data_IF_366092429783
#
_entry.id   IF_366092429783
#
_cell.length_a   1.000
_cell.length_b   1.000
_cell.length_c   1.000
_cell.angle_alpha   90.00
_cell.angle_beta   90.00
_cell.angle_gamma   90.00
#
_symmetry.space_group_name_H-M   'P 1'
#
loop_
_entity.id
_entity.type
_entity.pdbx_description
1 polymer ?
#
# COMPACT_ATOMS: atom_id res chain seq x y z
N UNK A 1 54.81 29.90 5.56
CA UNK A 1 55.12 29.67 4.44
C UNK A 1 55.10 27.92 4.93
N UNK A 2 54.36 27.52 4.97
CA UNK A 2 54.16 26.10 5.41
C UNK A 2 52.89 25.34 4.82
N UNK A 3 53.34 24.32 3.50
CA UNK A 3 52.37 23.90 2.42
C UNK A 3 52.35 22.49 3.25
N UNK A 4 50.83 21.95 3.17
CA UNK A 4 50.38 20.68 3.43
C UNK A 4 50.10 19.92 2.24
N UNK A 5 50.25 18.65 1.87
CA UNK A 5 50.05 17.75 0.42
C UNK A 5 48.69 17.64 0.70
N UNK A 6 48.14 18.23 -0.28
CA UNK A 6 46.79 17.60 -0.75
C UNK A 6 46.49 15.57 -0.94
N UNK A 7 45.63 14.78 0.04
CA UNK A 7 45.54 13.74 0.08
C UNK A 7 44.08 13.39 -0.05
N UNK A 8 43.54 13.66 -1.54
CA UNK A 8 41.98 13.12 -2.05
C UNK A 8 42.20 12.79 -3.13
N UNK A 9 42.69 11.30 -3.25
CA UNK A 9 42.08 10.57 -4.40
C UNK A 9 42.87 8.75 -3.53
N UNK A 10 41.59 8.02 -2.73
CA UNK A 10 41.57 6.61 -3.57
C UNK A 10 40.53 6.39 -2.42
N UNK A 11 39.55 5.72 -3.44
CA UNK A 11 38.16 5.17 -3.02
C UNK A 11 37.26 5.91 -3.64
N UNK A 12 37.32 5.99 -4.85
CA UNK A 12 35.85 5.83 -5.66
C UNK A 12 35.80 4.36 -5.59
N UNK A 13 35.45 3.58 -5.12
CA UNK A 13 34.76 2.15 -5.62
C UNK A 13 33.37 2.60 -5.90
N UNK A 14 33.67 1.80 -7.36
CA UNK A 14 31.82 2.01 -7.83
C UNK A 14 31.17 1.08 -7.06
N UNK A 15 30.27 1.97 -6.32
CA UNK A 15 28.47 1.40 -5.63
C UNK A 15 28.24 1.12 -7.10
N UNK A 16 27.82 -0.40 -6.69
CA UNK A 16 26.57 -0.94 -7.48
C UNK A 16 25.56 0.16 -7.46
N UNK A 17 25.08 0.53 -9.12
CA UNK A 17 23.86 0.85 -9.38
C UNK A 17 22.63 0.13 -8.54
N UNK A 18 22.07 0.59 -7.89
CA UNK A 18 20.74 0.26 -7.05
C UNK A 18 19.82 -0.53 -8.32
N UNK A 19 19.46 -1.53 -8.76
CA UNK A 19 18.87 -2.21 -9.93
C UNK A 19 17.18 -1.03 -9.83
N UNK A 20 16.87 -0.95 -11.04
CA UNK A 20 15.74 -0.12 -11.28
C UNK A 20 14.57 -0.87 -10.37
N UNK A 21 13.84 0.10 -9.53
CA UNK A 21 13.03 -1.15 -8.72
C UNK A 21 12.09 -1.44 -9.72
N UNK A 22 11.44 -2.88 -9.33
CA UNK A 22 10.38 -3.59 -10.35
C UNK A 22 8.68 -3.10 -9.97
N UNK A 23 8.26 -1.62 -10.24
CA UNK A 23 7.13 -1.52 -10.31
C UNK A 23 6.64 -2.29 -11.33
N UNK A 24 5.13 -3.17 -10.79
CA UNK A 24 4.74 -3.96 -11.77
C UNK A 24 3.97 -2.82 -13.09
N UNK A 25 4.25 -3.09 -14.42
CA UNK A 25 3.45 -1.80 -14.98
C UNK A 25 1.99 -2.09 -15.03
N UNK A 26 1.49 -0.95 -15.13
CA UNK A 26 -0.10 -0.80 -15.29
C UNK A 26 -0.70 -1.89 -16.21
N UNK A 27 0.45 -2.28 -17.81
CA UNK A 27 -0.11 -3.12 -18.62
C UNK A 27 -0.33 -4.35 -18.46
N UNK A 28 0.29 -4.73 -17.00
CA UNK A 28 -0.02 -6.36 -16.48
C UNK A 28 -1.25 -6.58 -15.35
N UNK A 29 -2.12 -5.38 -15.26
CA UNK A 29 -3.16 -5.38 -14.25
C UNK A 29 -4.12 -6.38 -14.76
N UNK A 30 -5.13 -7.22 -14.63
CA UNK A 30 -5.94 -7.81 -14.77
C UNK A 30 -7.13 -6.75 -14.73
N UNK A 31 -7.73 -5.93 -16.22
CA UNK A 31 -8.91 -4.89 -16.09
C UNK A 31 -10.05 -5.34 -15.51
N UNK A 32 -10.12 -6.86 -15.47
CA UNK A 32 -11.67 -7.37 -14.95
C UNK A 32 -11.65 -7.03 -13.51
N UNK A 33 -10.51 -7.50 -12.92
CA UNK A 33 -10.22 -7.43 -11.35
C UNK A 33 -10.40 -5.47 -11.26
N UNK A 34 -9.23 -5.02 -11.95
CA UNK A 34 -9.22 -2.86 -11.60
C UNK A 34 -10.91 -2.51 -11.81
N UNK A 35 -11.66 -3.40 -12.72
CA UNK A 35 -13.15 -2.63 -13.03
C UNK A 35 -14.08 -3.09 -11.95
N UNK A 36 -13.38 -4.35 -10.59
CA UNK A 36 -14.66 -4.62 -9.43
C UNK A 36 -14.57 -3.00 -8.47
N UNK A 37 -16.13 -2.92 -8.51
CA UNK A 37 -16.34 -1.93 -7.65
C UNK A 37 -15.86 -2.34 -6.00
N UNK A 38 -16.41 -3.85 -5.59
CA UNK A 38 -15.42 -4.33 -4.28
C UNK A 38 -13.57 -3.96 -4.14
N UNK A 39 -12.74 -3.95 -5.36
CA UNK A 39 -11.68 -3.32 -5.01
C UNK A 39 -11.40 -2.07 -5.07
N UNK A 40 -12.10 -1.54 -5.34
CA UNK A 40 -12.02 0.11 -5.41
C UNK A 40 -12.51 0.14 -3.83
N UNK A 41 -13.58 -0.16 -3.28
CA UNK A 41 -14.30 0.01 -1.87
C UNK A 41 -13.51 -0.20 -1.09
N UNK A 42 -12.72 -1.51 -1.30
CA UNK A 42 -11.66 -2.44 -0.25
C UNK A 42 -10.42 -1.21 -0.43
N UNK A 43 -9.83 -0.88 -0.97
CA UNK A 43 -8.92 -0.18 -1.45
C UNK A 43 -9.14 0.94 -0.21
N UNK A 44 -10.13 1.42 -0.51
CA UNK A 44 -10.40 3.05 0.02
C UNK A 44 -10.39 2.81 1.57
N UNK A 45 -11.57 1.65 2.03
CA UNK A 45 -10.87 0.73 3.54
C UNK A 45 -9.70 0.73 4.04
N UNK A 46 -9.25 0.28 3.72
CA UNK A 46 -7.81 -0.10 3.86
C UNK A 46 -6.68 1.04 4.38
N UNK A 47 -7.45 2.26 4.08
CA UNK A 47 -6.71 3.54 4.42
C UNK A 47 -7.45 4.32 5.29
N UNK A 48 -8.54 4.11 5.94
CA UNK A 48 -9.54 4.07 6.99
C UNK A 48 -9.07 4.03 7.91
N UNK A 49 -8.47 4.79 8.96
CA UNK A 49 -7.94 4.21 10.47
C UNK A 49 -9.42 3.96 11.34
N UNK A 50 -10.07 5.35 11.37
CA UNK A 50 -11.45 5.44 11.11
C UNK A 50 -12.55 4.35 11.48
N UNK A 51 -12.40 3.55 10.68
CA UNK A 51 -13.21 2.39 10.13
C UNK A 51 -13.00 1.92 11.03
N UNK A 52 -11.77 1.44 10.94
CA UNK A 52 -10.34 -0.02 12.32
C UNK A 52 -11.09 0.25 13.86
N UNK A 53 -10.92 1.72 14.00
CA UNK A 53 -11.16 1.83 15.61
C UNK A 53 -12.50 1.77 15.35
N UNK A 54 -13.56 2.40 14.68
CA UNK A 54 -14.91 1.89 14.79
C UNK A 54 -15.30 0.29 15.17
N UNK A 55 -15.00 -0.25 14.29
CA UNK A 55 -14.96 -1.75 14.19
C UNK A 55 -14.48 -2.40 15.23
N UNK A 56 -13.06 -2.18 16.13
CA UNK A 56 -12.64 -2.60 16.99
C UNK A 56 -13.82 -2.30 18.16
N UNK A 57 -13.93 -1.36 18.75
CA UNK A 57 -15.19 -0.27 19.57
C UNK A 57 -16.40 -1.05 19.20
N UNK A 58 -17.21 -1.67 18.14
CA UNK A 58 -18.16 -2.50 17.72
C UNK A 58 -18.32 -3.94 18.41
N UNK A 59 -16.61 -4.34 18.07
CA UNK A 59 -16.30 -5.75 18.36
C UNK A 59 -15.69 -5.59 19.90
N UNK A 60 -16.15 -5.23 20.77
CA UNK A 60 -15.43 -4.84 22.26
C UNK A 60 -15.31 -6.19 23.17
N UNK A 61 -15.74 -7.59 22.60
CA UNK A 61 -15.19 -8.62 23.22
C UNK A 61 -13.78 -9.33 22.02
N UNK A 62 -13.29 -8.01 21.09
CA UNK A 62 -11.82 -8.36 21.19
C UNK A 62 -10.93 -7.92 21.92
N UNK A 63 -11.14 -7.12 22.84
CA UNK A 63 -10.58 -6.23 23.34
C UNK A 63 -9.77 -7.49 24.99
N UNK A 64 -9.93 -8.64 25.07
CA UNK A 64 -9.64 -9.57 26.06
C UNK A 64 -8.49 -10.58 25.33
N UNK A 65 -8.86 -10.96 24.57
CA UNK A 65 -8.09 -11.78 23.53
C UNK A 65 -9.00 -12.48 21.98
N UNK A 66 -8.24 -12.34 20.87
CA UNK A 66 -8.69 -12.72 19.24
C UNK A 66 -7.63 -13.76 19.17
N UNK A 67 -8.36 -14.38 18.43
CA UNK A 67 -8.01 -15.72 17.53
C UNK A 67 -7.44 -14.73 15.87
N UNK A 68 -6.77 -14.69 16.13
CA UNK A 68 -6.21 -13.91 14.42
C UNK A 68 -6.35 -14.53 13.22
N UNK A 69 -5.92 -16.24 13.82
CA UNK A 69 -5.68 -17.16 12.63
C UNK A 69 -4.22 -17.35 12.93
N UNK A 70 -3.25 -16.62 13.16
CA UNK A 70 -1.29 -16.15 13.23
C UNK A 70 -1.01 -17.40 13.82
N UNK A 71 -0.52 -18.25 13.51
CA UNK A 71 0.32 -19.22 14.47
C UNK A 71 1.30 -19.00 15.42
N UNK A 72 1.55 -17.13 15.84
CA UNK A 72 2.14 -16.57 16.26
C UNK A 72 1.31 -15.77 17.19
N UNK A 73 0.26 -16.12 17.59
CA UNK A 73 -1.62 -16.01 18.10
C UNK A 73 -1.94 -16.74 18.92
N UNK A 74 -0.95 -17.81 19.32
CA UNK A 74 -1.63 -19.08 20.33
C UNK A 74 -2.82 -18.99 21.11
N UNK A 75 -2.65 -17.81 22.17
CA UNK A 75 -2.74 -17.77 23.37
C UNK A 75 -3.96 -16.72 22.68
N UNK A 76 -4.05 -16.28 21.66
CA UNK A 76 -4.85 -15.48 21.22
C UNK A 76 -3.60 -13.91 21.46
N UNK A 77 -4.32 -12.44 20.91
CA UNK A 77 -3.70 -11.98 20.53
C UNK A 77 -4.29 -10.27 21.12
N UNK A 78 -3.50 -8.90 21.49
CA UNK A 78 -4.21 -7.66 21.09
C UNK A 78 -4.86 -7.30 19.81
N UNK A 79 -5.85 -6.48 19.43
CA UNK A 79 -5.79 -5.97 18.51
C UNK A 79 -4.94 -4.42 18.97
N UNK A 80 -4.34 -3.64 17.60
CA UNK A 80 -3.56 -2.19 17.48
C UNK A 80 -5.17 -1.46 17.41
N UNK A 81 -5.10 -0.47 18.42
CA UNK A 81 -5.88 0.46 17.88
C UNK A 81 -5.37 1.24 16.95
N UNK A 82 -4.38 1.84 16.50
CA UNK A 82 -3.74 2.42 15.85
C UNK A 82 -3.31 1.95 14.30
N UNK A 83 -3.47 0.50 14.57
CA UNK A 83 -2.87 0.21 13.33
C UNK A 83 -3.48 -1.18 13.39
N UNK A 84 -3.85 -1.41 11.64
CA UNK A 84 -4.62 -2.83 11.14
C UNK A 84 -4.22 -4.39 11.58
N UNK A 85 -4.01 -4.89 12.61
CA UNK A 85 -3.47 -5.80 13.07
C UNK A 85 -3.18 -6.25 14.67
N UNK A 86 -2.65 -6.93 14.77
CA UNK A 86 -2.85 -7.51 16.50
C UNK A 86 -0.83 -6.99 16.59
N UNK A 87 -0.67 -7.11 17.78
CA UNK A 87 0.50 -6.86 18.38
C UNK A 87 1.49 -7.97 18.14
N UNK A 88 0.90 -9.11 18.10
CA UNK A 88 1.56 -10.49 17.76
C UNK A 88 1.97 -10.29 16.32
N UNK A 89 1.06 -9.90 15.54
CA UNK A 89 1.53 -10.06 13.72
C UNK A 89 2.25 -8.42 13.58
N UNK A 90 1.85 -7.50 14.31
CA UNK A 90 2.46 -6.40 13.76
C UNK A 90 4.46 -6.97 14.23
N UNK A 91 4.86 -6.93 15.65
CA UNK A 91 5.92 -7.18 16.18
C UNK A 91 6.60 -8.57 15.46
N UNK A 92 5.71 -9.71 14.54
CA UNK A 92 6.74 -10.43 13.74
C UNK A 92 7.60 -9.50 12.89
N UNK A 93 8.70 -9.48 12.88
CA UNK A 93 9.93 -8.99 11.38
C UNK A 93 9.50 -9.66 10.70
N UNK A 94 9.71 -11.03 10.50
CA UNK A 94 9.73 -11.71 9.37
C UNK A 94 8.32 -11.47 8.17
N UNK A 95 6.85 -10.89 8.58
CA UNK A 95 6.08 -11.02 8.00
C UNK A 95 5.67 -9.35 7.86
N UNK A 96 5.24 -8.71 7.09
CA UNK A 96 4.18 -7.63 6.85
C UNK A 96 3.44 -7.79 7.41
N UNK A 97 2.58 -6.88 8.60
CA UNK A 97 1.40 -6.79 9.27
C UNK A 97 0.32 -7.14 8.09
N UNK A 98 0.84 -7.02 6.86
CA UNK A 98 -0.33 -7.68 5.96
C UNK A 98 -1.28 -8.70 5.93
N UNK A 99 -0.65 -9.51 6.85
CA UNK A 99 -1.05 -11.31 6.95
C UNK A 99 -2.36 -11.15 8.09
N UNK A 100 -2.09 -10.59 9.13
CA UNK A 100 -3.20 -10.60 9.83
C UNK A 100 -3.94 -10.52 9.43
N UNK A 101 -5.05 -12.41 10.04
CA UNK A 101 -6.17 -12.42 9.74
C UNK A 101 -7.10 -11.54 10.58
N UNK A 102 -7.05 -10.57 12.07
CA UNK A 102 -7.68 -9.36 11.69
C UNK A 102 -8.40 -8.68 10.62
N UNK A 103 -7.33 -8.26 9.99
CA UNK A 103 -7.29 -7.66 9.05
C UNK A 103 -8.43 -7.73 7.97
N UNK A 104 -8.49 -8.94 7.72
CA UNK A 104 -9.25 -9.98 6.58
C UNK A 104 -10.47 -9.91 7.29
N UNK A 105 -10.67 -10.10 8.79
CA UNK A 105 -12.09 -9.87 9.20
C UNK A 105 -13.04 -8.92 9.14
N UNK A 106 -12.21 -7.76 9.56
CA UNK A 106 -12.37 -6.42 9.63
C UNK A 106 -12.59 -5.75 7.86
N UNK A 107 -11.63 -6.11 7.08
CA UNK A 107 -12.15 -5.70 5.71
C UNK A 107 -13.52 -6.23 5.38
N UNK A 108 -13.98 -8.16 5.64
CA UNK A 108 -15.01 -8.89 5.37
C UNK A 108 -16.50 -7.69 6.02
N UNK A 109 -16.45 -7.37 7.29
CA UNK A 109 -17.53 -6.87 8.34
C UNK A 109 -17.38 -5.84 7.60
N UNK A 110 -16.58 -4.93 7.39
CA UNK A 110 -16.82 -3.36 6.46
C UNK A 110 -17.50 -3.67 5.01
N UNK A 111 -16.90 -4.54 4.28
CA UNK A 111 -17.39 -4.76 3.20
C UNK A 111 -19.03 -5.28 3.11
N UNK A 112 -18.89 -5.69 3.96
CA UNK A 112 -20.85 -5.94 4.13
C UNK A 112 -21.24 -5.07 4.30
N UNK A 113 -21.04 -4.06 5.61
CA UNK A 113 -21.78 -3.44 6.62
C UNK A 113 -22.14 -2.12 5.61
N UNK A 114 -20.47 -1.39 5.08
CA UNK A 114 -20.67 -0.30 4.43
C UNK A 114 -20.73 -0.64 3.03
N UNK A 115 -19.69 -1.43 2.21
CA UNK A 115 -19.76 -1.60 0.87
C UNK A 115 -21.19 -2.33 0.68
N UNK A 116 -22.15 -2.44 1.26
CA UNK A 116 -23.14 -3.34 0.89
C UNK A 116 -22.95 -5.10 0.13
N UNK A 117 -21.98 -5.41 0.26
CA UNK A 117 -21.29 -6.80 -0.54
C UNK A 117 -22.50 -7.44 0.22
N UNK A 118 -22.85 -9.05 -0.54
CA UNK A 118 -23.50 -9.84 -0.33
C UNK A 118 -22.53 -10.67 0.63
N UNK A 119 -22.87 -12.04 1.66
CA UNK A 119 -21.74 -13.19 2.32
C UNK A 119 -21.12 -13.69 0.92
N UNK A 120 -21.78 -13.71 0.08
CA UNK A 120 -22.01 -14.80 -1.02
C UNK A 120 -20.77 -13.76 -1.83
N UNK A 121 -20.84 -12.60 -2.81
CA UNK A 121 -19.90 -11.49 -2.92
C UNK A 121 -18.50 -11.64 -2.36
N UNK A 122 -18.54 -11.71 -1.06
CA UNK A 122 -17.10 -11.32 -0.40
C UNK A 122 -16.81 -12.70 -0.21
N UNK A 123 -17.23 -13.65 -0.10
CA UNK A 123 -16.46 -15.17 -0.27
C UNK A 123 -15.50 -15.54 -1.63
N UNK A 124 -16.40 -14.44 -2.95
CA UNK A 124 -15.39 -15.00 -4.18
C UNK A 124 -14.48 -13.98 -4.38
N UNK A 125 -15.16 -12.27 -3.79
CA UNK A 125 -14.02 -11.68 -3.84
C UNK A 125 -12.83 -11.59 -3.11
N UNK A 126 -12.90 -11.66 -1.86
CA UNK A 126 -11.48 -11.80 -0.83
C UNK A 126 -10.11 -12.52 -1.39
N UNK A 127 -10.34 -13.40 -2.01
CA UNK A 127 -9.15 -14.03 -2.65
C UNK A 127 -8.69 -13.59 -3.95
N UNK A 128 -9.52 -12.91 -4.36
CA UNK A 128 -9.24 -12.20 -5.75
C UNK A 128 -8.61 -10.93 -5.32
N UNK A 129 -8.81 -10.26 -4.22
CA UNK A 129 -8.21 -9.23 -3.35
C UNK A 129 -7.05 -9.67 -2.67
N UNK A 130 -6.53 -10.57 -2.28
CA UNK A 130 -5.36 -10.98 -1.55
C UNK A 130 -4.76 -11.36 -2.72
N UNK A 131 -5.15 -12.22 -3.57
CA UNK A 131 -3.57 -12.21 -4.73
C UNK A 131 -3.23 -11.02 -5.83
N UNK A 132 -4.54 -9.69 -5.56
CA UNK A 132 -3.97 -8.47 -6.38
C UNK A 132 -3.42 -7.85 -5.28
N UNK A 133 -3.41 -7.72 -3.93
CA UNK A 133 -2.30 -7.23 -3.39
C UNK A 133 -1.54 -7.80 -3.43
N UNK A 134 -1.08 -8.76 -3.44
CA UNK A 134 0.30 -9.95 -3.56
C UNK A 134 1.11 -9.48 -4.56
N UNK A 135 0.07 -9.17 -5.46
CA UNK A 135 1.06 -8.99 -6.70
C UNK A 135 1.03 -7.35 -6.86
N UNK A 136 0.08 -6.00 -6.28
CA UNK A 136 0.37 -5.00 -6.66
C UNK A 136 0.99 -4.30 -5.06
N UNK A 137 1.21 -4.65 -4.30
CA UNK A 137 1.27 -4.18 -3.18
C UNK A 137 2.78 -4.34 -2.84
N UNK A 138 2.90 -6.06 -2.76
CA UNK A 138 3.79 -6.96 -1.74
C UNK A 138 4.89 -6.95 -3.40
N UNK A 139 6.48 -6.13 -2.82
CA UNK A 139 7.70 -6.02 -3.87
C UNK A 139 7.96 -5.17 -4.73
N UNK A 140 7.40 -4.22 -3.84
CA UNK A 140 8.22 -2.54 -4.79
C UNK A 140 8.41 -1.03 -4.09
N UNK A 141 9.29 -0.22 -4.66
CA UNK A 141 10.04 0.68 -3.45
C UNK A 141 8.61 1.87 -3.76
N UNK A 142 8.24 2.58 -2.50
CA UNK A 142 6.90 3.03 -2.63
C UNK A 142 7.36 4.29 -2.89
N UNK A 143 6.12 5.52 -3.60
CA UNK A 143 5.96 6.62 -4.10
C UNK A 143 5.22 7.39 -2.81
N UNK A 144 5.59 8.80 -2.72
CA UNK A 144 5.27 9.80 -1.84
C UNK A 144 4.10 10.18 -2.22
N UNK A 145 3.19 9.84 -3.35
CA UNK A 145 2.32 10.35 -3.50
C UNK A 145 0.70 10.05 -3.32
N UNK A 146 -0.36 11.19 -2.94
CA UNK A 146 -1.25 11.35 -1.99
C UNK A 146 -2.31 11.27 -3.57
N UNK A 147 -2.25 11.06 -4.29
CA UNK A 147 -3.63 11.53 -5.36
C UNK A 147 -4.19 10.20 -5.74
N UNK A 148 -5.92 10.00 -5.43
CA UNK A 148 -6.89 9.56 -6.12
C UNK A 148 -7.21 8.48 -4.84
N UNK A 149 -7.45 8.47 -3.71
CA UNK A 149 -7.65 7.41 -2.66
C UNK A 149 -9.15 7.85 -2.38
N UNK A 150 -9.85 8.82 -3.41
CA UNK A 150 -10.91 9.23 -2.87
C UNK A 150 -12.11 8.57 -3.28
N UNK A 151 -11.26 7.71 -4.89
CA UNK A 151 -12.25 7.30 -5.44
C UNK A 151 -13.12 7.63 -6.86
N UNK A 152 -12.61 8.95 -6.95
CA UNK A 152 -13.03 9.86 -7.73
C UNK A 152 -13.26 10.10 -9.45
N UNK A 153 -11.80 9.50 -9.21
CA UNK A 153 -10.91 9.04 -10.76
C UNK A 153 -11.24 8.03 -11.25
N UNK A 154 -11.40 6.44 -10.26
CA UNK A 154 -12.74 5.56 -10.16
C UNK A 154 -13.73 5.63 -11.20
N UNK A 155 -14.56 6.72 -10.61
CA UNK A 155 -16.19 6.77 -10.78
C UNK A 155 -15.91 7.47 -12.14
N UNK A 156 -14.97 8.47 -12.29
CA UNK A 156 -15.26 9.26 -13.83
C UNK A 156 -14.13 8.17 -14.78
N UNK A 157 -13.57 7.71 -14.89
CA UNK A 157 -13.05 6.45 -15.84
C UNK A 157 -14.23 5.50 -15.93
N UNK A 158 -15.09 5.10 -14.92
CA UNK A 158 -16.19 4.26 -15.20
C UNK A 158 -17.21 4.82 -15.91
N UNK A 159 -17.51 5.82 -15.73
CA UNK A 159 -18.43 7.07 -16.11
C UNK A 159 -18.15 6.99 -17.94
N UNK A 160 -17.01 6.94 -17.80
CA UNK A 160 -15.89 7.26 -19.36
C UNK A 160 -16.27 6.21 -20.23
N UNK A 161 -16.21 4.61 -19.34
CA UNK A 161 -16.06 3.38 -20.03
C UNK A 161 -17.65 3.01 -20.42
N UNK A 162 -18.57 3.20 -19.55
CA UNK A 162 -20.06 3.51 -19.71
C UNK A 162 -20.30 4.23 -21.03
N UNK A 163 -20.14 5.16 -21.30
CA UNK A 163 -20.57 6.72 -22.01
C UNK A 163 -19.94 5.66 -23.49
N UNK A 164 -18.54 5.35 -23.44
CA UNK A 164 -18.28 4.67 -24.47
C UNK A 164 -18.63 3.56 -25.10
N UNK A 165 -19.04 2.53 -24.20
CA UNK A 165 -20.13 1.12 -24.26
C UNK A 165 -21.35 1.92 -25.18
N UNK A 166 -22.08 2.73 -24.99
CA UNK A 166 -23.12 3.45 -25.28
C UNK A 166 -23.15 3.83 -26.60
N UNK A 167 -21.91 4.99 -26.86
CA UNK A 167 -21.47 5.05 -28.06
C UNK A 167 -21.44 4.11 -29.05
N UNK A 168 -20.42 2.73 -28.85
CA UNK A 168 -20.46 1.60 -29.68
C UNK A 168 -21.69 0.92 -29.83
N UNK A 169 -22.63 0.61 -29.31
CA UNK A 169 -24.00 0.42 -29.03
C UNK A 169 -24.97 0.98 -30.88
N UNK A 170 -24.69 2.61 -30.23
CA UNK A 170 -25.29 3.61 -31.11
C UNK A 170 -24.96 3.36 -32.39
N UNK A 171 -23.50 3.19 -32.82
CA UNK A 171 -23.15 3.32 -34.09
C UNK A 171 -22.81 1.73 -34.41
N UNK A 172 -23.78 0.77 -34.14
CA UNK A 172 -23.98 -0.70 -34.67
C UNK A 172 -24.27 -0.56 -36.28
N UNK A 173 -24.59 0.44 -37.07
CA UNK A 173 -25.07 0.10 -38.01
C UNK A 173 -23.11 0.82 -39.03
N UNK A 174 -22.50 1.08 -38.71
CA UNK A 174 -21.46 1.86 -39.07
C UNK A 174 -20.33 0.79 -39.61
N UNK A 175 -19.64 0.70 -40.83
CA UNK A 175 -18.69 -0.13 -41.13
C UNK A 175 -17.71 -0.09 -40.52
N UNK A 176 -16.69 -1.12 -39.76
CA UNK A 176 -15.81 -2.10 -39.49
C UNK A 176 -14.60 -0.32 -39.12
N UNK A 177 -14.00 -0.02 -40.19
CA UNK A 177 -12.90 0.80 -40.63
C UNK A 177 -13.05 2.46 -39.84
N UNK A 178 -14.24 2.62 -39.87
CA UNK A 178 -14.84 4.07 -39.13
C UNK A 178 -14.48 3.83 -37.62
N UNK A 179 -14.56 2.71 -37.44
CA UNK A 179 -14.17 2.55 -35.60
C UNK A 179 -12.93 2.21 -34.96
N UNK A 180 -12.28 2.22 -35.93
CA UNK A 180 -10.88 2.45 -35.31
C UNK A 180 -10.50 3.65 -34.26
N UNK A 181 -10.71 4.92 -34.20
CA UNK A 181 -10.64 5.54 -33.41
C UNK A 181 -11.61 5.17 -32.19
N UNK A 182 -12.81 4.77 -32.29
CA UNK A 182 -13.61 3.84 -31.04
C UNK A 182 -12.73 3.08 -29.99
N UNK A 183 -12.25 2.38 -31.10
CA UNK A 183 -11.31 1.34 -30.57
C UNK A 183 -9.94 1.61 -30.04
N UNK A 184 -9.21 3.03 -30.16
CA UNK A 184 -8.20 3.51 -29.58
C UNK A 184 -8.46 4.21 -28.30
N UNK A 185 -9.68 4.87 -28.59
CA UNK A 185 -10.41 5.43 -27.14
C UNK A 185 -10.28 4.32 -25.83
N UNK A 186 -10.87 3.28 -26.54
CA UNK A 186 -11.46 2.04 -25.77
C UNK A 186 -9.80 1.48 -24.66
N UNK A 187 -8.89 1.24 -26.12
CA UNK A 187 -7.53 1.33 -25.33
C UNK A 187 -6.76 1.78 -24.42
N UNK A 188 -7.24 2.97 -24.73
CA UNK A 188 -6.85 4.51 -24.20
C UNK A 188 -7.56 4.08 -22.51
N UNK A 189 -8.58 3.75 -22.41
CA UNK A 189 -9.19 4.23 -21.28
C UNK A 189 -8.96 2.79 -20.72
N UNK A 190 -8.72 2.04 -20.85
CA UNK A 190 -8.44 0.77 -20.50
C UNK A 190 -6.62 0.63 -19.78
N UNK A 191 -6.34 1.40 -20.47
CA UNK A 191 -4.79 1.75 -19.72
C UNK A 191 -4.86 2.96 -18.72
N UNK A 192 -5.76 3.65 -18.92
CA UNK A 192 -6.24 4.95 -17.98
C UNK A 192 -6.51 4.24 -16.38
N UNK A 193 -7.72 3.48 -16.31
CA UNK A 193 -8.11 2.82 -15.39
C UNK A 193 -7.24 1.65 -14.85
N UNK A 194 -6.10 0.97 -15.79
CA UNK A 194 -5.11 0.12 -15.17
C UNK A 194 -4.20 1.60 -14.09
N UNK A 195 -3.84 2.66 -14.68
CA UNK A 195 -2.63 3.24 -14.26
C UNK A 195 -3.24 3.97 -13.08
N UNK A 196 -4.78 4.15 -12.89
CA UNK A 196 -5.28 4.41 -12.03
C UNK A 196 -4.97 3.52 -10.83
N UNK A 197 -5.43 2.19 -10.89
CA UNK A 197 -5.57 1.12 -9.97
C UNK A 197 -4.34 1.25 -9.55
N UNK A 198 -3.11 1.02 -10.44
CA UNK A 198 -1.32 0.98 -9.42
C UNK A 198 -1.28 2.31 -8.71
N UNK A 199 -1.41 3.40 -9.57
CA UNK A 199 -1.48 4.80 -8.19
C UNK A 199 -2.20 4.63 -7.09
N UNK A 200 -3.01 4.08 -7.25
CA UNK A 200 -4.19 4.04 -5.87
C UNK A 200 -3.36 3.00 -4.58
N UNK A 201 -2.88 1.91 -5.23
CA UNK A 201 -2.11 0.55 -4.81
C UNK A 201 -0.73 1.50 -4.60
N UNK A 202 -0.30 2.08 -5.08
CA UNK A 202 1.06 2.99 -4.63
C UNK A 202 0.70 3.44 -3.27
N UNK A 203 -0.37 4.87 -3.45
CA UNK A 203 -0.88 5.59 -2.24
C UNK A 203 -0.77 4.65 -1.18
N UNK A 204 -1.72 3.60 -1.02
CA UNK A 204 -2.15 2.75 -0.10
C UNK A 204 -1.11 2.34 0.65
N UNK A 205 -0.01 1.62 -0.14
CA UNK A 205 1.05 1.13 0.34
C UNK A 205 2.21 2.04 0.57
N UNK A 206 2.31 3.52 0.09
CA UNK A 206 2.90 4.31 1.27
C UNK A 206 2.45 4.55 2.12
N UNK A 207 1.03 5.36 2.58
CA UNK A 207 -0.12 5.39 3.53
C UNK A 207 0.56 4.27 4.81
N UNK A 208 0.42 2.71 4.14
CA UNK A 208 0.28 1.28 5.08
C UNK A 208 1.95 1.40 5.85
N UNK A 209 3.05 2.08 5.14
CA UNK A 209 4.64 2.11 5.69
C UNK A 209 4.96 3.31 5.96
N UNK A 210 4.01 4.49 5.63
CA UNK A 210 3.78 5.46 7.12
C UNK A 210 3.28 5.16 8.46
N UNK A 211 2.29 4.11 8.18
CA UNK A 211 2.14 3.66 10.12
C UNK A 211 2.87 2.68 10.83
N UNK A 212 3.13 2.23 9.23
CA UNK A 212 4.33 0.76 10.25
C UNK A 212 5.42 1.91 10.73
N UNK A 213 6.31 3.21 10.32
CA UNK A 213 6.75 3.96 10.40
C UNK A 213 6.97 4.56 11.93
N UNK A 214 5.68 5.28 11.73
CA UNK A 214 5.33 5.91 12.54
C UNK A 214 5.23 5.44 14.00
N UNK A 215 4.37 4.28 13.87
CA UNK A 215 4.45 3.18 15.00
C UNK A 215 5.80 2.77 15.44
N UNK A 216 6.49 2.37 14.91
CA UNK A 216 8.26 2.15 15.25
C UNK A 216 8.90 3.27 15.62
N UNK A 217 8.52 4.19 15.34
CA UNK A 217 9.20 5.46 15.64
C UNK A 217 8.37 5.78 17.23
N UNK A 218 7.02 5.58 17.27
CA UNK A 218 6.76 5.84 19.05
C UNK A 218 6.66 4.22 20.04
N UNK A 219 7.17 3.44 19.42
CA UNK A 219 7.65 2.27 20.11
C UNK A 219 9.62 2.80 20.56
N UNK A 220 10.09 3.09 19.80
CA UNK A 220 11.32 3.22 20.12
C UNK A 220 11.39 4.86 21.01
N UNK A 221 10.30 5.87 20.77
CA UNK A 221 10.58 7.07 21.58
C UNK A 221 10.10 6.69 22.88
N UNK A 222 8.74 5.65 23.03
CA UNK A 222 8.23 5.04 24.39
C UNK A 222 9.91 4.25 25.41
N UNK A 223 10.59 3.61 24.49
CA UNK A 223 11.64 3.06 25.07
C UNK A 223 12.70 3.98 25.53
N UNK A 224 12.93 5.03 25.05
CA UNK A 224 13.70 6.01 25.37
C UNK A 224 13.54 7.15 26.68
N UNK A 225 12.02 7.16 26.53
CA UNK A 225 11.33 8.16 27.99
C UNK A 225 11.59 6.86 28.98
N UNK A 226 11.97 5.34 28.98
CA UNK A 226 12.17 4.94 30.39
C UNK A 226 12.99 4.71 30.96
N UNK A 227 12.48 5.00 32.47
CA UNK A 227 13.56 5.15 33.16
C UNK A 227 14.87 3.71 33.11
N UNK A 228 16.18 3.80 32.55
CA UNK A 228 17.02 2.25 32.44
C UNK A 228 18.30 2.38 31.81
N UNK A 229 18.83 1.63 32.19
CA UNK A 229 20.19 1.95 31.85
C UNK A 229 20.39 2.50 30.18
N UNK A 230 21.25 3.01 30.13
CA UNK A 230 21.76 3.79 28.66
C UNK A 230 21.61 2.66 27.49
N UNK A 231 22.52 1.50 28.33
CA UNK A 231 22.82 0.76 27.12
C UNK A 231 21.75 -0.14 26.76
N UNK A 232 20.78 -0.28 27.56
CA UNK A 232 19.70 -1.26 27.21
C UNK A 232 18.90 -0.44 26.37
N UNK A 233 18.72 0.89 26.77
CA UNK A 233 17.69 1.99 25.59
C UNK A 233 18.31 1.72 24.17
N UNK A 234 20.08 1.25 24.38
CA UNK A 234 20.33 1.97 23.10
C UNK A 234 20.32 0.37 22.33
N UNK A 235 20.35 -0.50 22.87
CA UNK A 235 19.70 -1.39 22.47
C UNK A 235 18.49 -1.98 21.62
N UNK A 236 17.84 -1.56 22.57
CA UNK A 236 16.41 -1.23 22.44
C UNK A 236 15.90 -0.79 21.49
N UNK A 237 16.39 0.39 21.00
CA UNK A 237 16.30 1.52 19.57
C UNK A 237 16.73 1.04 18.78
N UNK A 238 18.11 0.36 18.62
CA UNK A 238 19.05 -0.02 17.26
C UNK A 238 18.20 -1.30 17.18
N UNK A 239 17.47 -1.99 17.39
CA UNK A 239 16.55 -3.17 17.05
C UNK A 239 15.44 -2.59 16.83
N UNK A 240 14.99 -1.47 16.79
CA UNK A 240 13.46 -0.72 16.25
C UNK A 240 14.08 -0.45 14.90
N UNK A 241 15.19 0.74 15.02
CA UNK A 241 15.83 0.74 13.49
C UNK A 241 16.17 -0.24 12.29
N UNK A 242 16.91 -1.45 12.68
CA UNK A 242 16.98 -2.30 11.96
C UNK A 242 16.06 -3.05 11.68
N UNK A 243 14.54 -3.16 12.35
CA UNK A 243 13.29 -3.51 11.77
C UNK A 243 12.91 -2.79 11.30
N UNK A 244 12.93 -1.28 10.83
CA UNK A 244 12.43 -0.19 10.22
C UNK A 244 12.94 -0.51 8.77
N UNK A 245 14.52 -0.64 8.95
CA UNK A 245 15.72 -1.06 7.80
C UNK A 245 15.47 -2.22 7.11
N UNK A 246 14.94 -3.51 7.72
CA UNK A 246 14.27 -4.79 7.38
C UNK A 246 13.42 -4.71 6.43
N UNK A 247 12.77 -3.50 6.82
CA UNK A 247 11.20 -3.37 6.24
C UNK A 247 11.05 -2.82 4.84
N UNK A 248 12.10 -2.17 4.48
CA UNK A 248 12.55 -0.74 3.51
C UNK A 248 11.17 -0.14 3.92
N UNK A 249 11.16 0.55 5.14
CA UNK A 249 10.73 2.14 5.66
C UNK A 249 11.36 3.38 5.81
N UNK A 250 12.59 3.23 5.27
CA UNK A 250 13.46 4.12 6.20
C UNK A 250 14.23 4.50 4.05
N UNK A 251 14.10 5.41 3.47
CA UNK A 251 15.10 5.77 2.44
C UNK A 251 15.96 6.03 3.05
N UNK A 252 17.11 5.55 1.82
CA UNK A 252 18.39 6.71 1.95
C UNK A 252 18.74 7.68 1.00
N UNK A 253 18.95 8.66 1.83
CA UNK A 253 18.97 10.52 1.26
C UNK A 253 20.10 10.12 0.37
N UNK A 254 20.71 9.59 0.34
CA UNK A 254 21.67 9.75 -1.71
C UNK A 254 20.81 9.33 -2.41
N UNK A 255 19.48 8.23 -2.60
CA UNK A 255 18.62 8.35 -3.95
C UNK A 255 17.50 9.26 -3.93
N UNK A 256 17.45 10.42 -3.45
CA UNK A 256 17.22 11.51 -3.42
C UNK A 256 17.07 12.54 -4.28
N UNK A 257 18.95 12.76 -4.43
CA UNK A 257 18.96 13.59 -5.18
C UNK A 257 19.04 13.63 -6.84
N UNK A 258 18.75 12.25 -7.35
CA UNK A 258 18.86 12.32 -8.39
C UNK A 258 17.48 12.62 -8.91
N UNK A 259 16.61 13.24 -8.32
CA UNK A 259 14.79 13.33 -8.88
C UNK A 259 14.97 14.89 -8.35
N UNK A 260 15.64 15.38 -8.14
CA UNK A 260 15.85 17.25 -7.82
C UNK A 260 16.03 17.64 -9.16
N UNK A 261 16.58 17.08 -10.36
CA UNK A 261 16.92 17.73 -11.66
C UNK A 261 16.20 17.76 -12.68
N UNK A 262 14.73 16.63 -12.57
CA UNK A 262 13.47 17.00 -13.26
C UNK A 262 12.48 17.97 -13.32
N UNK A 263 12.60 19.26 -12.30
CA UNK A 263 12.01 20.60 -12.53
C UNK A 263 12.22 21.87 -12.27
N UNK A 264 13.13 21.83 -14.02
CA UNK A 264 13.69 23.11 -14.35
C UNK A 264 11.99 23.76 -14.85
N UNK A 265 12.03 25.34 -14.09
CA UNK A 265 10.68 25.68 -14.26
C UNK A 265 11.05 26.73 -15.81
N UNK A 266 9.91 26.49 -16.40
CA UNK A 266 9.21 27.37 -17.85
C UNK A 266 8.81 28.52 -16.85
#
# INVERSE_FOLDING_TARGET
>A
MSSRPSSRNLLAQSIPQSPPSPSIPADRLDINVVDLEALNIALQIEVRMDFWSSWLEQNADFGRHVNCGSPHCTQGCTPLDDFMACEACFSNGQQYPTNCGLRTQFLRDTLRSRGGLTSRQITDFLPVYTRFKQTTLDGITSSSSRIGMDGRMFVLLSAARDQLHDVRQSLAPIPHEARSPIHRLQNTLIRARKENARIVCESVRSRQNWMVLSRIIEEALYKCRRTGDAVSILADVSAELERAERLSLIYDADDTEEHEELYDPL
#
